data_IF_955844291902
#
_entry.id   IF_955844291902
#
_cell.length_a   1.000
_cell.length_b   1.000
_cell.length_c   1.000
_cell.angle_alpha   90.00
_cell.angle_beta   90.00
_cell.angle_gamma   90.00
#
_symmetry.space_group_name_H-M   'P 1'
#
loop_
_entity.id
_entity.type
_entity.pdbx_description
1 polymer ?
#
# COMPACT_ATOMS: atom_id res chain seq x y z
N UNK A 1 4.25 -13.25 20.94
CA UNK A 1 3.67 -12.95 20.07
C UNK A 1 3.61 -11.04 20.40
N UNK A 2 4.59 -10.12 19.95
CA UNK A 2 4.76 -8.67 19.63
C UNK A 2 3.63 -8.64 18.58
N UNK A 3 2.68 -7.61 19.15
CA UNK A 3 1.95 -6.93 18.60
C UNK A 3 2.78 -5.62 18.02
N UNK A 4 2.68 -5.67 16.44
CA UNK A 4 3.45 -3.70 16.02
C UNK A 4 2.69 -3.69 15.35
N UNK A 5 2.70 -1.66 15.67
CA UNK A 5 2.14 -1.20 15.00
C UNK A 5 2.76 0.07 14.39
N UNK A 6 3.12 0.26 12.75
CA UNK A 6 3.91 1.10 12.29
C UNK A 6 3.48 1.65 10.99
N UNK A 7 4.34 2.47 10.38
CA UNK A 7 4.06 3.47 9.46
C UNK A 7 4.78 2.65 8.31
N UNK A 8 3.56 2.79 7.04
CA UNK A 8 4.40 2.25 5.47
C UNK A 8 4.50 3.53 4.78
N UNK A 9 5.76 3.55 4.17
CA UNK A 9 5.56 4.64 2.77
C UNK A 9 5.18 3.68 1.46
N UNK A 10 4.34 4.33 0.61
CA UNK A 10 4.81 3.92 -0.92
C UNK A 10 5.87 4.52 -1.23
N UNK A 11 6.68 3.80 -1.68
CA UNK A 11 8.15 3.67 -1.91
C UNK A 11 7.87 3.71 -3.81
N UNK A 12 9.09 4.57 -4.35
CA UNK A 12 9.17 4.42 -5.97
C UNK A 12 10.20 3.11 -6.42
N UNK A 13 11.02 2.46 -5.56
CA UNK A 13 11.71 0.85 -6.00
C UNK A 13 11.16 -0.17 -5.94
N UNK A 14 10.49 -0.74 -7.23
CA UNK A 14 10.17 -2.06 -6.83
C UNK A 14 10.55 -3.38 -6.16
N UNK A 15 10.18 -4.25 -5.85
CA UNK A 15 10.47 -5.74 -5.56
C UNK A 15 9.39 -6.78 -6.24
N UNK A 16 10.18 -8.25 -6.49
CA UNK A 16 9.38 -9.26 -6.39
C UNK A 16 9.00 -9.97 -5.65
N UNK A 17 7.91 -10.25 -4.84
CA UNK A 17 7.42 -10.94 -4.08
C UNK A 17 6.66 -11.86 -4.79
N UNK A 18 6.89 -13.51 -4.41
CA UNK A 18 6.30 -14.29 -5.11
C UNK A 18 5.38 -14.28 -6.46
N UNK A 19 6.66 -14.43 -7.51
CA UNK A 19 6.72 -13.88 -8.95
C UNK A 19 6.31 -12.80 -9.00
N UNK A 20 5.78 -12.07 -8.37
CA UNK A 20 5.05 -10.93 -9.14
C UNK A 20 5.82 -9.43 -8.64
N UNK A 21 6.09 -8.21 -9.60
CA UNK A 21 6.59 -7.43 -9.32
C UNK A 21 5.59 -6.08 -9.22
N UNK A 22 5.83 -5.49 -8.27
CA UNK A 22 5.16 -4.34 -7.79
C UNK A 22 6.37 -3.39 -6.69
N UNK A 23 5.39 -2.09 -6.87
CA UNK A 23 6.38 -0.87 -5.85
C UNK A 23 6.50 -1.26 -4.06
N UNK A 24 7.53 -1.09 -3.30
CA UNK A 24 7.56 -1.36 -2.22
C UNK A 24 6.77 -0.59 -1.20
N UNK A 25 6.31 -1.71 -0.08
CA UNK A 25 5.68 -1.26 0.32
C UNK A 25 6.53 -1.10 2.06
N UNK A 26 6.85 0.08 2.29
CA UNK A 26 8.15 -0.34 3.44
C UNK A 26 8.48 0.82 4.39
N UNK A 27 8.88 0.29 5.67
CA UNK A 27 8.90 0.85 6.71
C UNK A 27 9.77 2.42 6.72
N UNK A 28 10.60 2.84 5.73
CA UNK A 28 11.58 3.80 5.43
C UNK A 28 11.00 4.20 4.02
N UNK A 29 10.74 5.45 3.29
CA UNK A 29 10.46 6.04 2.13
C UNK A 29 11.60 6.05 1.31
N UNK A 30 11.87 5.80 0.13
CA UNK A 30 12.72 6.55 -0.56
C UNK A 30 12.88 7.73 -0.86
N UNK A 31 13.94 8.35 -1.50
CA UNK A 31 14.63 9.51 -1.75
C UNK A 31 14.18 9.89 -3.11
N UNK A 32 13.67 8.90 -4.48
CA UNK A 32 13.72 9.16 -5.65
C UNK A 32 11.70 9.36 -5.29
N UNK A 33 11.48 10.15 -6.11
CA UNK A 33 9.53 10.32 -6.37
C UNK A 33 9.37 9.20 -7.61
N UNK A 34 8.49 9.19 -7.60
CA UNK A 34 7.43 8.41 -8.91
C UNK A 34 6.32 8.73 -8.79
N UNK A 35 5.60 8.34 -9.77
CA UNK A 35 4.10 9.02 -10.30
C UNK A 35 3.27 7.76 -11.13
N UNK A 36 1.89 8.02 -10.38
CA UNK A 36 0.53 7.32 -11.20
C UNK A 36 -0.38 7.88 -11.54
N UNK A 37 -0.61 7.82 -12.85
CA UNK A 37 -1.57 9.05 -13.56
C UNK A 37 -2.93 8.00 -13.67
N UNK A 38 -3.56 8.75 -13.95
CA UNK A 38 -5.27 8.01 -14.33
C UNK A 38 -5.90 9.37 -15.26
N UNK A 39 -6.66 9.28 -16.10
CA UNK A 39 -6.95 10.10 -17.32
C UNK A 39 -8.82 9.31 -16.97
N UNK A 40 -9.63 10.57 -17.03
CA UNK A 40 -10.87 10.88 -16.94
C UNK A 40 -11.41 12.40 -17.68
N UNK A 41 -12.94 12.04 -17.79
CA UNK A 41 -13.05 13.22 -18.49
C UNK A 41 -13.86 14.47 -18.03
N UNK A 42 -14.32 14.36 -16.91
CA UNK A 42 -14.84 14.92 -15.96
C UNK A 42 -14.62 14.74 -14.77
N UNK A 43 -14.72 15.54 -13.53
CA UNK A 43 -14.85 15.30 -12.26
C UNK A 43 -16.53 15.02 -12.09
N UNK A 44 -17.22 14.14 -10.92
CA UNK A 44 -16.03 14.22 -9.54
C UNK A 44 -14.90 13.27 -9.86
N UNK A 45 -13.78 12.89 -9.46
CA UNK A 45 -12.65 12.11 -9.02
C UNK A 45 -13.12 11.65 -7.63
N UNK A 46 -12.94 9.83 -7.62
CA UNK A 46 -13.01 9.44 -6.12
C UNK A 46 -11.49 8.37 -6.06
N UNK A 47 -11.30 8.26 -5.08
CA UNK A 47 -10.15 7.93 -4.86
C UNK A 47 -9.85 6.84 -3.67
N UNK A 48 -9.53 5.63 -3.58
CA UNK A 48 -9.92 4.60 -2.95
C UNK A 48 -8.47 3.61 -2.46
N UNK A 49 -8.48 2.98 -1.71
CA UNK A 49 -7.30 1.62 -1.26
C UNK A 49 -7.99 0.44 -1.12
N UNK A 50 -7.64 -0.49 -1.70
CA UNK A 50 -7.86 -2.04 -1.54
C UNK A 50 -6.99 -2.50 -1.05
N UNK A 51 -7.04 -3.73 -0.32
CA UNK A 51 -5.61 -4.46 0.60
C UNK A 51 -6.25 -6.10 -0.15
N UNK A 52 -5.61 -6.61 -0.22
CA UNK A 52 -5.26 -7.77 -0.56
C UNK A 52 -3.87 -8.79 0.16
N UNK A 53 -4.03 -10.09 0.76
CA UNK A 53 -3.17 -10.93 0.99
C UNK A 53 -2.72 -11.81 0.03
N UNK A 54 -1.44 -12.23 -0.33
CA UNK A 54 -0.99 -12.69 -1.58
C UNK A 54 -0.02 -13.95 -0.66
N UNK A 55 -0.51 -15.12 -1.64
CA UNK A 55 0.38 -16.39 -1.28
C UNK A 55 1.38 -16.53 -2.01
N UNK A 56 2.37 -17.49 -1.44
CA UNK A 56 3.64 -18.00 -2.54
C UNK A 56 3.56 -18.21 -3.65
N UNK A 57 2.46 -18.65 -4.08
CA UNK A 57 2.04 -19.15 -5.28
C UNK A 57 1.73 -18.11 -6.31
N UNK A 58 1.31 -16.84 -5.57
CA UNK A 58 1.00 -15.83 -6.55
C UNK A 58 -0.69 -15.34 -6.34
N UNK A 59 -1.08 -16.47 -5.69
CA UNK A 59 -3.01 -15.84 -5.52
C UNK A 59 -2.76 -15.19 -4.81
N UNK A 60 -4.01 -14.02 -4.93
CA UNK A 60 -4.37 -12.76 -3.62
C UNK A 60 -5.85 -13.02 -3.81
N UNK A 61 -6.06 -13.26 -2.24
CA UNK A 61 -7.51 -13.10 -1.77
C UNK A 61 -7.76 -11.53 -0.92
N UNK A 62 -8.50 -10.96 -1.40
CA UNK A 62 -9.05 -9.77 -0.74
C UNK A 62 -8.82 -10.00 0.72
N UNK A 63 -8.65 -8.72 1.47
CA UNK A 63 -8.68 -8.81 2.97
C UNK A 63 -10.34 -7.27 3.04
N UNK A 64 -11.21 -7.46 3.52
CA UNK A 64 -12.34 -7.60 3.55
C UNK A 64 -12.25 -5.55 4.69
N UNK A 65 -12.57 -4.71 3.87
CA UNK A 65 -12.59 -3.26 4.48
C UNK A 65 -13.71 -2.93 4.39
N UNK A 66 -14.39 -2.80 6.19
CA UNK A 66 -15.93 -2.82 6.42
C UNK A 66 -16.32 -1.01 6.18
N UNK A 67 -14.81 -0.40 6.19
CA UNK A 67 -15.33 1.36 6.18
C UNK A 67 -14.54 1.44 5.48
N UNK A 68 -14.59 2.11 4.09
CA UNK A 68 -13.81 1.89 2.99
C UNK A 68 -13.36 3.22 2.63
N UNK A 69 -12.25 3.98 2.63
CA UNK A 69 -11.33 5.27 2.25
C UNK A 69 -12.24 5.25 1.40
N UNK A 70 -12.55 6.58 0.98
CA UNK A 70 -13.26 7.23 -0.18
C UNK A 70 -12.93 9.05 -0.30
N UNK A 71 -11.76 9.51 -0.88
CA UNK A 71 -11.39 10.69 -1.19
C UNK A 71 -12.06 11.37 -2.72
N UNK A 72 -12.97 12.25 -2.47
CA UNK A 72 -13.98 12.89 -3.93
C UNK A 72 -13.66 14.15 -3.91
N UNK A 73 -13.08 14.44 -5.10
CA UNK A 73 -12.61 15.42 -5.72
C UNK A 73 -13.95 16.15 -6.67
N UNK A 74 -14.64 17.60 -6.30
CA UNK A 74 -15.03 17.77 -7.54
C UNK A 74 -14.73 19.10 -8.08
N UNK A 75 -13.29 19.92 -7.74
CA UNK A 75 -12.75 20.84 -8.03
C UNK A 75 -11.35 20.23 -8.60
N UNK A 76 -10.35 21.15 -9.67
CA UNK A 76 -9.05 20.88 -9.21
C UNK A 76 -8.19 21.32 -8.18
N UNK A 77 -7.52 20.75 -7.36
CA UNK A 77 -6.58 20.90 -6.58
C UNK A 77 -5.21 19.68 -6.59
N UNK A 78 -4.15 20.05 -5.63
CA UNK A 78 -2.61 19.63 -5.52
C UNK A 78 -2.85 19.53 -3.96
N UNK A 79 -2.33 18.53 -3.55
CA UNK A 79 -1.04 18.50 -1.86
C UNK A 79 -1.81 17.06 -1.37
N UNK A 80 -0.93 17.36 -0.18
CA UNK A 80 -1.66 16.03 0.60
C UNK A 80 -2.99 15.61 1.39
N UNK A 81 -3.79 14.91 0.86
CA UNK A 81 -4.96 14.41 1.32
C UNK A 81 -5.10 13.18 2.47
N UNK A 82 -5.65 13.57 3.35
CA UNK A 82 -5.76 12.33 4.67
C UNK A 82 -7.32 11.86 4.84
N UNK A 83 -7.32 10.54 4.98
CA UNK A 83 -8.54 9.56 5.15
C UNK A 83 -8.01 8.63 5.84
N UNK A 84 -8.78 7.64 6.26
CA UNK A 84 -8.85 6.65 7.21
C UNK A 84 -9.93 5.28 6.80
N UNK A 85 -9.59 4.07 6.84
CA UNK A 85 -10.24 2.91 6.98
C UNK A 85 -10.30 1.86 7.76
N UNK A 86 -10.93 1.04 8.08
CA UNK A 86 -10.22 -0.40 8.87
C UNK A 86 -10.47 -0.88 8.25
N UNK A 87 -9.63 -2.11 8.26
CA UNK A 87 -9.00 -3.71 7.95
C UNK A 87 -9.76 -4.61 8.84
N UNK A 88 -10.46 -5.46 8.12
CA UNK A 88 -10.58 -6.75 9.04
C UNK A 88 -9.43 -7.60 9.56
N UNK A 89 -8.92 -7.92 10.45
CA UNK A 89 -7.87 -9.32 10.73
C UNK A 89 -8.36 -10.31 9.99
N UNK A 90 -6.25 -10.50 9.29
CA UNK A 90 -6.73 -11.70 8.17
C UNK A 90 -5.41 -12.45 8.77
N UNK A 91 -5.28 -13.87 8.64
CA UNK A 91 -3.85 -14.70 8.88
C UNK A 91 -3.13 -14.75 7.93
N UNK A 92 -2.07 -14.63 7.90
CA UNK A 92 -0.84 -14.26 6.86
C UNK A 92 0.05 -15.71 6.97
N UNK A 93 -0.12 -16.53 6.31
CA UNK A 93 1.46 -17.52 6.48
C UNK A 93 2.85 -17.14 6.42
N UNK A 94 3.77 -16.97 6.65
CA UNK A 94 5.09 -16.69 7.14
C UNK A 94 5.69 -16.15 6.09
N UNK A 95 5.20 -16.56 4.19
CA UNK A 95 5.94 -16.00 3.03
C UNK A 95 4.33 -15.22 2.55
N UNK A 96 3.37 -15.08 3.31
CA UNK A 96 2.54 -13.70 2.24
C UNK A 96 2.83 -12.83 2.72
N UNK A 97 2.53 -11.79 1.58
CA UNK A 97 2.62 -10.38 1.26
C UNK A 97 1.63 -9.62 1.47
N UNK A 98 1.10 -8.53 2.33
CA UNK A 98 0.26 -7.52 1.94
C UNK A 98 0.29 -6.71 0.64
N UNK A 99 -0.46 -6.67 -0.04
CA UNK A 99 -0.46 -5.87 -1.53
C UNK A 99 -1.73 -4.45 -0.91
N UNK A 100 -1.08 -3.54 -1.85
CA UNK A 100 -1.91 -2.50 -1.32
C UNK A 100 -1.86 -2.07 -2.70
N UNK A 101 -3.10 -1.67 -3.13
CA UNK A 101 -3.75 -0.88 -4.48
C UNK A 101 -4.44 0.76 -3.80
N UNK A 102 -3.70 1.63 -4.63
CA UNK A 102 -4.07 2.86 -4.62
C UNK A 102 -4.90 2.67 -6.30
N UNK A 103 -6.71 2.81 -6.09
CA UNK A 103 -7.36 3.14 -7.41
C UNK A 103 -8.16 4.28 -7.65
N UNK A 104 -8.27 4.82 -8.35
CA UNK A 104 -9.16 5.36 -8.70
C UNK A 104 -10.22 5.14 -9.70
N UNK A 105 -11.30 6.35 -9.42
CA UNK A 105 -12.53 6.40 -10.97
C UNK A 105 -12.87 7.19 -10.65
N UNK A 106 -13.08 8.21 -12.06
CA UNK A 106 -13.64 9.62 -12.23
C UNK A 106 -14.83 9.13 -13.46
N UNK A 107 -15.30 10.29 -14.56
CA UNK A 107 -16.58 10.20 -15.12
C UNK A 107 -16.03 9.76 -16.28
N UNK A 108 -16.33 9.21 -17.93
CA UNK A 108 -16.38 9.14 -18.84
C UNK A 108 -16.78 10.27 -19.69
N UNK A 109 -17.27 10.22 -21.37
CA UNK A 109 -17.93 11.07 -22.17
C UNK A 109 -19.24 10.83 -21.41
N UNK A 110 -19.83 11.74 -21.75
CA UNK A 110 -21.59 12.12 -21.14
C UNK A 110 -21.41 11.58 -19.70
N UNK A 111 -20.73 11.89 -19.13
CA UNK A 111 -20.90 11.60 -17.48
C UNK A 111 -21.09 10.23 -16.77
N UNK A 112 -20.96 9.25 -17.37
CA UNK A 112 -21.22 7.91 -17.33
C UNK A 112 -19.98 7.86 -16.40
N UNK A 113 -20.26 6.75 -14.97
CA UNK A 113 -18.94 6.81 -14.11
C UNK A 113 -18.22 5.68 -14.54
N UNK A 114 -16.75 5.91 -14.62
CA UNK A 114 -16.33 4.67 -15.04
C UNK A 114 -16.05 3.73 -14.29
N UNK A 115 -15.36 2.47 -14.45
CA UNK A 115 -15.10 1.21 -13.01
C UNK A 115 -13.67 1.96 -12.41
N UNK A 116 -13.87 1.32 -10.96
CA UNK A 116 -12.49 1.38 -10.62
C UNK A 116 -11.15 0.84 -11.28
N UNK A 117 -9.81 1.80 -11.57
CA UNK A 117 -9.04 1.39 -12.15
C UNK A 117 -7.76 1.60 -10.64
N UNK A 118 -6.85 0.31 -10.86
CA UNK A 118 -5.61 0.22 -9.80
C UNK A 118 -5.00 0.83 -10.84
N UNK A 119 -4.44 2.00 -10.20
CA UNK A 119 -3.35 2.65 -10.84
C UNK A 119 -1.53 2.49 -10.35
N UNK A 120 -1.91 2.20 -8.80
CA UNK A 120 -0.27 1.60 -8.23
C UNK A 120 -0.41 0.43 -7.66
N UNK A 121 0.62 -0.12 -7.63
CA UNK A 121 0.68 -1.51 -6.84
C UNK A 121 1.62 -1.69 -6.30
N UNK A 122 1.31 -2.20 -4.94
CA UNK A 122 2.82 -1.72 -3.15
C UNK A 122 2.36 -2.99 -2.56
N UNK A 123 3.53 -3.47 -2.83
CA UNK A 123 3.70 -4.86 -1.65
C UNK A 123 4.86 -5.36 -0.33
N UNK A 124 4.45 -5.14 0.78
CA UNK A 124 5.27 -6.30 1.29
C UNK A 124 6.31 -7.32 0.99
N UNK A 125 7.57 -7.61 1.58
CA UNK A 125 8.30 -8.42 1.37
C UNK A 125 7.51 -10.17 2.31
N UNK A 126 6.94 -9.34 3.42
CA UNK A 126 6.34 -10.48 4.10
C UNK A 126 6.12 -9.46 5.34
N UNK A 127 4.84 -10.11 6.25
CA UNK A 127 3.80 -9.24 6.96
C UNK A 127 3.34 -10.66 7.79
N UNK A 128 3.48 -10.36 9.20
CA UNK A 128 2.72 -11.70 10.31
C UNK A 128 1.20 -11.10 10.05
N UNK A 129 0.85 -11.96 10.86
CA UNK A 129 -0.73 -12.13 10.72
C UNK A 129 -1.64 -10.43 10.56
N UNK A 130 -1.75 -9.87 9.92
CA UNK A 130 -2.87 -8.37 10.29
C UNK A 130 -3.54 -8.53 10.64
N UNK A 131 -3.29 -8.07 11.64
CA UNK A 131 -4.62 -7.08 12.36
C UNK A 131 -5.93 -6.24 12.07
N UNK A 132 -7.03 -6.48 13.10
CA UNK A 132 -7.83 -5.43 12.96
C UNK A 132 -7.54 -3.81 13.31
N UNK A 133 -7.40 -3.07 11.63
CA UNK A 133 -6.44 -2.15 12.37
C UNK A 133 -7.08 -0.80 11.71
N UNK A 134 -7.27 0.40 12.15
CA UNK A 134 -7.46 1.98 12.23
C UNK A 134 -6.76 2.28 11.56
N UNK A 135 -6.74 2.58 10.09
CA UNK A 135 -5.30 3.03 8.67
C UNK A 135 -5.66 4.42 8.50
N UNK A 136 -4.81 5.06 9.06
CA UNK A 136 -4.53 6.57 8.17
C UNK A 136 -3.95 6.39 7.18
N UNK A 137 -4.50 6.84 5.60
CA UNK A 137 -3.68 6.93 4.68
C UNK A 137 -3.30 8.50 4.06
N UNK A 138 -2.64 8.40 3.99
CA UNK A 138 -2.00 9.89 3.80
C UNK A 138 -1.53 9.86 1.98
N UNK A 139 -2.39 10.89 0.73
CA UNK A 139 -1.96 10.37 -0.48
C UNK A 139 -1.41 11.55 -1.11
N UNK A 140 -0.28 11.83 -1.47
CA UNK A 140 -0.36 13.20 -2.40
C UNK A 140 -0.24 13.01 -4.05
N UNK A 141 -1.85 14.03 -4.19
CA UNK A 141 -2.57 14.04 -4.97
C UNK A 141 -2.44 15.45 -5.91
N UNK A 142 -2.32 15.20 -7.02
CA UNK A 142 -2.68 16.49 -8.19
C UNK A 142 -3.58 15.92 -9.07
N UNK A 143 -5.22 17.07 -8.66
CA UNK A 143 -6.46 16.29 -9.07
C UNK A 143 -6.50 17.73 -10.24
N UNK A 144 -6.16 17.09 -11.34
CA UNK A 144 -6.93 17.91 -12.90
C UNK A 144 -8.42 17.95 -12.86
N UNK A 145 -9.20 18.70 -14.36
CA UNK A 145 -10.46 18.76 -14.89
C UNK A 145 -10.59 17.53 -15.73
N UNK A 146 -9.64 16.63 -16.31
CA UNK A 146 -9.34 15.45 -17.28
C UNK A 146 -8.37 14.33 -16.59
N UNK A 147 -7.82 15.00 -15.80
CA UNK A 147 -6.72 13.36 -14.80
C UNK A 147 -6.22 13.73 -13.40
N UNK A 148 -6.07 12.64 -13.12
CA UNK A 148 -5.34 12.79 -12.10
C UNK A 148 -3.51 12.05 -11.88
N UNK A 149 -2.94 12.53 -10.65
CA UNK A 149 -1.48 12.11 -10.61
C UNK A 149 -1.42 11.83 -8.78
N UNK A 150 -0.86 10.27 -8.74
CA UNK A 150 -0.62 10.08 -7.52
C UNK A 150 0.91 10.29 -7.20
N UNK A 151 1.16 11.12 -6.39
CA UNK A 151 2.50 11.17 -6.58
C UNK A 151 3.49 10.36 -5.00
N UNK A 152 4.42 9.57 -5.01
CA UNK A 152 4.69 9.01 -4.31
C UNK A 152 6.39 8.42 -4.13
N UNK A 153 7.00 8.49 -2.88
CA UNK A 153 8.49 7.97 -2.78
C UNK A 153 9.57 8.56 -2.58
N UNK A 154 9.22 10.02 -2.06
CA UNK A 154 10.31 10.83 -1.75
C UNK A 154 9.51 11.76 -0.55
N UNK A 155 11.06 12.47 0.34
CA UNK A 155 10.30 13.14 1.28
C UNK A 155 9.63 14.80 0.70
N UNK A 156 9.32 14.95 -0.37
CA UNK A 156 8.87 15.95 -1.02
C UNK A 156 6.90 15.42 -0.91
N UNK A 157 6.95 13.89 -1.40
CA UNK A 157 5.93 13.15 -1.74
C UNK A 157 5.87 11.99 -0.71
N UNK A 158 5.36 11.97 0.39
CA UNK A 158 5.45 10.86 1.82
C UNK A 158 4.47 10.93 1.90
N UNK A 159 3.58 9.68 0.92
CA UNK A 159 2.85 8.93 0.43
C UNK A 159 2.40 7.92 1.56
N UNK A 160 2.38 7.36 2.30
CA UNK A 160 1.84 6.71 3.42
C UNK A 160 0.63 5.62 3.48
N UNK A 161 1.01 4.76 4.53
CA UNK A 161 -0.23 4.45 5.81
C UNK A 161 0.45 3.93 7.25
N UNK A 162 -0.26 4.87 8.34
CA UNK A 162 -0.12 4.64 9.10
C UNK A 162 -0.89 4.13 9.76
N UNK A 163 -0.62 3.13 11.02
CA UNK A 163 -1.57 2.74 12.09
C UNK A 163 -1.91 0.61 11.60
N UNK A 164 -0.87 0.63 10.59
CA UNK A 164 -0.62 -1.10 10.01
C UNK A 164 -0.48 -2.00 11.27
N UNK A 165 -1.10 -2.52 11.70
CA UNK A 165 -1.21 -3.49 12.97
C UNK A 165 -0.82 -5.14 12.88
N UNK A 166 0.62 -5.39 13.06
CA UNK A 166 0.57 -7.01 12.69
C UNK A 166 0.66 -7.68 13.68
N UNK A 167 0.72 -9.05 14.08
CA UNK A 167 1.80 -9.51 14.79
C UNK A 167 2.85 -9.96 14.57
N UNK A 168 3.97 -9.53 14.89
CA UNK A 168 5.25 -10.22 14.58
C UNK A 168 5.66 -11.64 15.47
N UNK A 169 5.47 -12.81 14.74
CA UNK A 169 5.87 -13.85 15.27
C UNK A 169 7.52 -14.27 15.97
N UNK A 170 7.91 -13.16 16.04
CA UNK A 170 9.09 -13.12 16.63
C UNK A 170 10.21 -13.95 16.26
N UNK A 171 10.30 -14.10 14.19
CA UNK A 171 11.33 -15.08 14.14
C UNK A 171 12.55 -14.09 14.00
N UNK A 172 13.63 -14.45 14.94
CA UNK A 172 14.96 -13.56 15.25
C UNK A 172 15.33 -13.58 13.27
N UNK A 173 15.26 -12.31 12.82
CA UNK A 173 15.52 -12.02 11.06
C UNK A 173 17.01 -12.43 10.99
N UNK A 174 17.70 -13.25 11.86
CA UNK A 174 19.01 -14.02 11.68
C UNK A 174 19.73 -14.83 12.82
N UNK A 175 19.59 -15.93 12.79
CA UNK A 175 20.13 -16.84 13.50
C UNK A 175 21.31 -15.62 13.51
N UNK A 176 22.05 -15.42 14.67
CA UNK A 176 23.34 -14.65 14.79
C UNK A 176 24.10 -16.13 14.60
N UNK A 177 25.20 -15.46 13.69
CA UNK A 177 26.14 -16.23 13.42
C UNK A 177 27.07 -17.46 14.53
N UNK A 178 26.98 -17.91 15.32
CA UNK A 178 27.31 -18.46 16.00
C UNK A 178 28.87 -18.08 15.81
N UNK A 179 29.74 -17.64 17.34
CA UNK A 179 30.98 -17.69 16.61
C UNK A 179 31.65 -18.69 16.20
N UNK A 180 32.54 -19.21 15.65
CA UNK A 180 33.03 -20.33 15.42
C UNK A 180 33.52 -21.39 16.67
N UNK A 181 32.52 -22.15 16.20
CA UNK A 181 33.70 -23.67 16.81
C UNK A 181 35.03 -23.93 16.38
N UNK A 182 35.96 -23.60 16.36
CA UNK A 182 37.52 -23.69 15.95
C UNK A 182 37.44 -25.21 16.91
N UNK A 183 37.19 -26.07 15.76
CA UNK A 183 37.83 -27.79 16.28
C UNK A 183 39.72 -27.55 15.89
N UNK A 184 40.13 -27.41 17.82
CA UNK A 184 41.47 -28.00 17.77
C UNK A 184 41.76 -29.40 17.35
N UNK A 185 42.76 -29.71 16.12
CA UNK A 185 43.20 -30.87 15.82
C UNK A 185 43.95 -31.41 17.12
#
# INVERSE_FOLDING_TARGET
>A
MVIVTETRYFRSDTQTVNGLTAYKFGITNTTTSTTASYTYYSLPLNVSISLARRRPDGTETAIPIPTPLMLTFTTPTSGMFTDYFTAFSTSFGVNDSLVVRVMMRGRGFGGIELPWTTVAIFTTTHIGNFQTSYITAYLYLDVQSTGATFYFGSADYPSRLEGITYDNPGLDPFPSEAPGCLLKI
#
